data_IF_189872708374
#
_entry.id   IF_189872708374
#
_cell.length_a   1.000
_cell.length_b   1.000
_cell.length_c   1.000
_cell.angle_alpha   90.00
_cell.angle_beta   90.00
_cell.angle_gamma   90.00
#
_symmetry.space_group_name_H-M   'P 1'
#
loop_
_entity.id
_entity.type
_entity.pdbx_description
1 polymer ?
#
# COMPACT_ATOMS: atom_id res chain seq x y z
N UNK A 1 -0.26 -22.07 7.89
CA UNK A 1 -0.72 -20.47 7.32
C UNK A 1 -2.05 -20.74 6.71
N UNK A 2 -2.21 -21.53 5.74
CA UNK A 2 -3.29 -21.22 5.23
C UNK A 2 -5.06 -21.28 5.59
N UNK A 3 -5.13 -21.95 6.82
CA UNK A 3 -6.55 -21.44 7.66
C UNK A 3 -6.52 -20.44 7.95
N UNK A 4 -5.58 -19.79 8.43
CA UNK A 4 -5.34 -18.40 8.44
C UNK A 4 -5.83 -17.26 7.60
N UNK A 5 -5.28 -17.50 6.31
CA UNK A 5 -5.27 -16.56 4.83
C UNK A 5 -6.66 -17.03 4.41
N UNK A 6 -7.62 -18.04 4.54
CA UNK A 6 -8.84 -18.46 4.31
C UNK A 6 -9.85 -17.56 5.38
N UNK A 7 -9.33 -16.94 6.53
CA UNK A 7 -10.36 -16.44 7.42
C UNK A 7 -9.93 -14.95 7.09
N UNK A 8 -8.84 -14.72 6.84
CA UNK A 8 -8.92 -13.57 6.43
C UNK A 8 -9.04 -12.54 5.25
N UNK A 9 -8.92 -14.02 4.00
CA UNK A 9 -9.81 -13.89 2.69
C UNK A 9 -11.09 -13.81 2.86
N UNK A 10 -11.64 -14.33 3.70
CA UNK A 10 -13.15 -13.95 4.42
C UNK A 10 -13.25 -12.67 4.89
N UNK A 11 -12.75 -12.07 5.85
CA UNK A 11 -13.05 -11.10 6.16
C UNK A 11 -12.32 -9.84 5.55
N UNK A 12 -11.50 -9.85 4.62
CA UNK A 12 -11.36 -9.00 3.52
C UNK A 12 -12.70 -8.64 2.85
N UNK A 13 -13.08 -9.73 1.74
CA UNK A 13 -14.37 -10.53 1.21
C UNK A 13 -15.57 -9.90 1.66
N UNK A 14 -15.78 -9.75 3.06
CA UNK A 14 -17.17 -9.06 3.64
C UNK A 14 -16.85 -7.58 3.63
N UNK A 15 -15.39 -6.89 3.15
CA UNK A 15 -15.52 -5.75 3.52
C UNK A 15 -15.48 -5.06 1.90
N UNK A 16 -14.45 -6.08 1.01
CA UNK A 16 -14.66 -5.80 -0.40
C UNK A 16 -15.86 -6.02 -1.00
N UNK A 17 -17.02 -6.77 -0.80
CA UNK A 17 -18.46 -6.73 -1.06
C UNK A 17 -19.40 -5.48 -0.32
N UNK A 18 -18.64 -5.65 0.80
CA UNK A 18 -19.57 -4.20 1.65
C UNK A 18 -19.29 -3.10 0.59
N UNK A 19 -18.01 -2.67 0.48
CA UNK A 19 -17.85 -1.28 -0.29
C UNK A 19 -18.18 -1.09 -1.90
N UNK A 20 -18.14 -2.68 -2.42
CA UNK A 20 -18.79 -2.81 -3.53
C UNK A 20 -20.62 -2.78 -3.34
N UNK A 21 -21.26 -2.99 -2.99
CA UNK A 21 -22.45 -2.51 -2.60
C UNK A 21 -22.63 -0.75 -2.17
N UNK A 22 -22.16 -0.22 -1.72
CA UNK A 22 -21.97 0.88 -1.53
C UNK A 22 -21.49 1.74 -3.04
N UNK A 23 -20.95 1.70 -3.70
CA UNK A 23 -20.43 2.43 -4.98
C UNK A 23 -21.53 1.93 -6.23
N UNK A 24 -22.49 1.23 -5.33
CA UNK A 24 -23.72 1.23 -7.27
C UNK A 24 -24.61 2.42 -6.62
N UNK A 25 -25.02 2.62 -5.48
CA UNK A 25 -25.27 4.11 -5.22
C UNK A 25 -24.72 5.42 -5.75
N UNK A 26 -25.54 5.47 -7.16
CA UNK A 26 -24.53 6.59 -7.73
C UNK A 26 -24.49 8.15 -6.90
N UNK A 27 -23.46 8.58 -7.41
CA UNK A 27 -23.77 10.36 -7.62
C UNK A 27 -24.75 10.93 -6.59
N UNK A 28 -24.33 10.72 -5.16
CA UNK A 28 -24.62 11.88 -4.33
C UNK A 28 -23.65 12.01 -3.50
N UNK A 29 -22.69 13.10 -4.25
CA UNK A 29 -21.53 13.62 -3.60
C UNK A 29 -21.52 15.08 -3.15
N UNK A 30 -22.51 14.49 -1.77
CA UNK A 30 -22.92 16.05 -0.68
C UNK A 30 -23.20 14.94 0.62
N UNK A 31 -22.76 15.50 1.59
CA UNK A 31 -22.87 15.80 3.10
C UNK A 31 -23.47 14.21 3.81
N UNK A 32 -22.31 13.54 4.13
CA UNK A 32 -22.44 14.03 5.43
C UNK A 32 -21.18 12.51 6.03
N UNK A 33 -19.91 13.10 6.40
CA UNK A 33 -19.06 12.36 6.71
C UNK A 33 -17.36 12.47 6.31
N UNK A 34 -17.78 13.21 5.43
CA UNK A 34 -16.47 13.26 4.61
C UNK A 34 -14.92 14.49 5.26
N UNK A 35 -15.19 14.80 6.31
CA UNK A 35 -14.35 16.01 7.01
C UNK A 35 -13.32 15.45 7.76
N UNK A 36 -12.05 14.58 7.58
CA UNK A 36 -11.22 15.65 8.11
C UNK A 36 -9.60 15.15 7.87
N UNK A 37 -9.61 14.08 7.13
CA UNK A 37 -8.08 13.42 7.41
C UNK A 37 -8.06 12.11 6.26
N UNK A 38 -8.66 11.83 5.22
CA UNK A 38 -8.32 10.78 4.23
C UNK A 38 -7.28 11.14 3.13
N UNK A 39 -6.67 10.56 2.69
CA UNK A 39 -5.60 10.62 2.26
C UNK A 39 -6.00 11.04 0.45
N UNK A 40 -7.08 10.87 0.13
CA UNK A 40 -7.56 11.39 -0.84
C UNK A 40 -7.84 12.96 -0.70
N UNK A 41 -8.45 13.09 0.33
CA UNK A 41 -8.53 14.92 0.40
C UNK A 41 -6.75 16.13 0.97
N UNK A 42 -6.43 14.88 0.95
CA UNK A 42 -4.57 15.38 1.41
C UNK A 42 -4.25 15.36 -0.22
N UNK A 43 -4.54 14.65 -1.10
CA UNK A 43 -4.06 14.31 -2.36
C UNK A 43 -4.66 15.92 -2.87
N UNK A 44 -5.73 16.53 -2.82
CA UNK A 44 -6.63 17.57 -3.32
C UNK A 44 -5.89 18.88 -2.45
N UNK A 45 -5.75 18.86 -1.12
CA UNK A 45 -4.90 19.95 -0.81
C UNK A 45 -3.78 20.02 -0.98
N UNK A 46 -2.98 19.53 -1.30
CA UNK A 46 -1.40 19.43 -1.51
C UNK A 46 -1.63 19.46 -2.71
N UNK A 47 -2.32 19.47 -3.48
CA UNK A 47 -2.29 19.82 -5.20
C UNK A 47 -1.29 18.47 -6.13
N UNK A 48 -1.70 17.19 -5.55
CA UNK A 48 -1.48 15.58 -6.09
C UNK A 48 -0.46 14.97 -5.59
N UNK A 49 -0.63 13.68 -6.00
CA UNK A 49 0.20 12.82 -5.16
C UNK A 49 1.65 12.63 -5.28
N UNK A 50 2.30 13.41 -6.24
CA UNK A 50 3.84 13.15 -6.50
C UNK A 50 4.50 14.73 -5.02
N UNK A 51 3.14 15.70 -4.85
CA UNK A 51 3.59 16.12 -3.42
C UNK A 51 3.33 15.64 -2.34
N UNK A 52 2.20 14.76 -2.04
CA UNK A 52 2.03 13.97 -1.16
C UNK A 52 3.10 12.87 -1.03
N UNK A 53 3.45 12.25 -1.74
CA UNK A 53 4.61 11.18 -1.52
C UNK A 53 5.52 11.75 -0.79
N UNK A 54 6.05 13.17 -1.42
CA UNK A 54 7.66 13.90 -0.68
C UNK A 54 7.26 14.44 0.93
N UNK A 55 5.93 14.93 1.21
CA UNK A 55 5.12 14.78 2.56
C UNK A 55 5.29 13.62 3.96
N UNK A 56 4.91 12.66 2.69
CA UNK A 56 4.63 11.88 3.63
C UNK A 56 5.78 10.77 3.93
N UNK A 57 6.81 10.49 3.32
CA UNK A 57 7.97 10.21 3.11
C UNK A 57 9.46 10.74 2.72
N UNK A 58 10.41 10.80 3.11
CA UNK A 58 11.52 11.42 3.18
C UNK A 58 12.17 10.85 1.92
N UNK A 59 12.15 11.64 1.01
CA UNK A 59 12.35 11.33 -0.46
C UNK A 59 13.45 11.59 -1.10
N UNK A 60 14.63 11.11 -1.19
CA UNK A 60 15.83 11.35 -1.48
C UNK A 60 16.36 11.97 -2.86
N UNK A 61 17.60 12.79 -2.87
CA UNK A 61 17.46 13.85 -4.17
C UNK A 61 17.23 12.45 -5.51
N UNK A 62 16.97 13.51 -6.49
CA UNK A 62 17.01 12.44 -7.68
C UNK A 62 15.58 11.48 -7.99
N UNK A 63 15.23 10.72 -6.48
CA UNK A 63 14.05 9.79 -6.01
C UNK A 63 12.47 10.38 -7.10
N UNK A 64 12.09 9.41 -7.98
CA UNK A 64 10.86 9.70 -8.75
C UNK A 64 10.03 8.73 -8.46
N UNK A 65 8.65 9.34 -8.33
CA UNK A 65 7.45 8.31 -7.85
C UNK A 65 7.29 8.13 -9.17
N UNK A 66 6.98 6.66 -9.45
CA UNK A 66 6.93 5.97 -10.62
C UNK A 66 5.26 5.51 -10.50
N UNK A 67 4.26 4.91 -9.43
CA UNK A 67 3.16 4.51 -9.18
C UNK A 67 2.77 5.10 -7.87
N UNK A 68 1.45 5.01 -8.19
CA UNK A 68 0.36 5.07 -7.41
C UNK A 68 -0.51 3.86 -7.30
N UNK A 69 -0.84 3.11 -6.24
CA UNK A 69 -1.58 2.22 -6.53
C UNK A 69 -3.16 1.80 -4.67
N UNK A 70 -4.17 1.92 -5.02
CA UNK A 70 -5.08 2.18 -3.98
C UNK A 70 -4.98 -0.16 -3.37
N UNK A 71 -4.73 -0.31 -2.39
CA UNK A 71 -4.62 -1.54 -2.31
C UNK A 71 -4.96 -1.46 -0.77
N UNK A 72 -4.36 -2.74 0.02
CA UNK A 72 -4.65 -3.10 0.93
C UNK A 72 -3.31 -3.87 1.58
N UNK A 73 -2.96 -3.45 2.57
CA UNK A 73 -1.67 -4.24 3.77
C UNK A 73 -2.51 -5.30 4.38
N UNK A 74 -2.16 -6.30 4.75
CA UNK A 74 -2.59 -7.60 5.36
C UNK A 74 -1.76 -7.72 6.68
N UNK A 75 -2.32 -7.11 7.66
CA UNK A 75 -1.93 -7.62 8.66
C UNK A 75 -2.78 -8.57 9.80
N UNK A 76 -2.05 -9.19 10.92
CA UNK A 76 -3.24 -9.50 12.29
C UNK A 76 -3.83 -9.19 12.53
N UNK A 77 -4.13 -7.59 12.52
CA UNK A 77 -5.53 -7.42 13.13
C UNK A 77 -6.59 -7.47 12.07
N UNK A 78 -6.27 -7.44 10.49
CA UNK A 78 -6.77 -7.68 9.06
C UNK A 78 -6.18 -7.04 8.04
N UNK A 79 -7.01 -6.40 7.12
CA UNK A 79 -6.30 -6.05 6.16
C UNK A 79 -6.62 -4.04 6.21
N UNK A 80 -5.50 -3.57 6.07
CA UNK A 80 -5.49 -1.98 6.05
C UNK A 80 -5.60 -1.20 5.00
N UNK A 81 -6.70 -0.93 4.93
CA UNK A 81 -6.69 -0.18 3.65
C UNK A 81 -5.77 1.36 3.16
N UNK A 82 -5.33 1.36 2.22
CA UNK A 82 -4.25 2.47 1.83
C UNK A 82 -3.84 3.19 0.37
N UNK A 83 -2.98 3.62 0.33
CA UNK A 83 -2.20 3.73 -0.80
C UNK A 83 -0.81 3.51 -1.04
N UNK A 84 -0.36 2.47 -2.03
CA UNK A 84 1.54 2.06 -2.37
C UNK A 84 1.66 2.80 -3.27
N UNK A 85 2.88 3.75 -2.63
CA UNK A 85 3.88 3.90 -3.59
C UNK A 85 5.23 3.42 -4.34
N UNK A 86 4.95 3.37 -5.69
CA UNK A 86 5.95 2.85 -6.22
C UNK A 86 7.23 4.17 -6.91
N UNK A 87 8.29 3.68 -6.02
CA UNK A 87 9.61 5.17 -6.53
C UNK A 87 10.57 4.68 -7.19
N UNK A 88 11.14 5.23 -7.36
CA UNK A 88 13.24 4.46 -8.03
C UNK A 88 13.39 4.16 -6.94
N UNK A 89 13.21 4.45 -5.84
CA UNK A 89 14.54 4.08 -4.54
C UNK A 89 13.47 3.25 -3.55
N UNK A 90 12.15 3.11 -3.09
CA UNK A 90 11.13 2.82 -2.38
C UNK A 90 9.57 2.17 -2.37
N UNK A 91 9.32 0.99 -2.24
CA UNK A 91 8.32 0.95 -1.89
C UNK A 91 7.69 1.31 -0.68
N UNK A 92 6.86 2.32 -0.70
CA UNK A 92 6.08 3.05 0.70
C UNK A 92 4.92 2.63 0.33
N UNK A 93 4.02 2.96 1.85
CA UNK A 93 2.48 2.47 1.99
C UNK A 93 2.14 3.20 3.20
N UNK A 94 1.09 3.89 2.84
CA UNK A 94 0.14 4.77 4.19
C UNK A 94 -1.05 4.12 3.97
N UNK A 95 -1.56 4.03 5.33
CA UNK A 95 -3.04 3.94 5.21
C UNK A 95 -3.71 5.10 4.73
N UNK A 96 -5.25 4.78 4.98
CA UNK A 96 -5.97 5.84 4.27
C UNK A 96 -6.35 6.77 5.41
N UNK A 97 -6.49 6.00 6.50
CA UNK A 97 -7.31 6.64 7.80
C UNK A 97 -6.09 6.33 9.15
N UNK A 98 -5.81 7.75 10.02
CA UNK A 98 -5.30 7.95 10.64
C UNK A 98 -5.81 6.79 11.96
N UNK A 99 -4.94 6.06 12.86
CA UNK A 99 -5.32 5.46 14.10
C UNK A 99 -4.73 6.54 15.30
N UNK A 100 -5.81 6.96 16.03
CA UNK A 100 -5.79 7.71 17.53
C UNK A 100 -4.80 6.71 18.87
N UNK A 101 -3.42 7.46 19.11
CA UNK A 101 -3.13 6.83 19.75
C UNK A 101 -2.20 7.79 21.03
N UNK A 102 -2.65 7.60 22.03
CA UNK A 102 -1.76 8.01 23.41
C UNK A 102 -0.58 8.15 23.77
N UNK A 103 0.27 9.58 23.57
CA UNK A 103 1.16 9.42 23.82
C UNK A 103 1.57 9.44 24.97
N UNK A 104 2.47 9.34 25.56
CA UNK A 104 3.07 8.94 27.29
C UNK A 104 2.55 9.89 28.40
N UNK A 105 2.63 11.38 27.59
CA UNK A 105 1.91 12.55 28.39
C UNK A 105 0.68 12.70 28.59
N UNK A 106 0.02 11.87 27.54
CA UNK A 106 -1.80 11.59 27.66
C UNK A 106 -2.51 12.30 26.42
N UNK A 107 -1.85 12.77 25.48
CA UNK A 107 -2.06 13.35 24.32
C UNK A 107 -2.22 12.79 23.18
N UNK A 108 -3.66 12.61 22.57
CA UNK A 108 -3.93 11.80 21.86
C UNK A 108 -3.56 12.39 20.29
N UNK A 109 -2.73 11.81 19.98
CA UNK A 109 -1.75 11.82 18.68
C UNK A 109 -2.92 10.93 17.22
N UNK A 110 -2.59 11.51 16.08
CA UNK A 110 -3.11 10.65 14.80
C UNK A 110 -2.12 10.31 13.78
N UNK A 111 -1.94 9.32 13.78
CA UNK A 111 -1.03 8.57 13.51
C UNK A 111 -1.27 8.09 12.27
N UNK A 112 -0.81 7.79 11.06
CA UNK A 112 -0.98 6.86 9.54
C UNK A 112 0.04 5.56 10.01
N UNK A 113 -0.34 4.29 9.79
CA UNK A 113 0.11 3.11 9.29
C UNK A 113 0.97 3.11 8.41
N UNK A 114 2.36 2.95 8.38
CA UNK A 114 3.46 3.50 7.33
C UNK A 114 4.17 2.08 7.39
N UNK A 115 4.38 1.61 5.37
CA UNK A 115 5.01 0.43 5.81
C UNK A 115 6.74 1.41 4.80
N UNK A 116 7.72 0.94 4.72
CA UNK A 116 8.71 1.58 3.65
C UNK A 116 9.83 0.63 3.57
N UNK A 117 9.80 0.04 2.32
CA UNK A 117 10.93 -0.95 1.95
C UNK A 117 11.99 -0.58 0.91
N UNK A 118 12.87 -0.50 1.15
CA UNK A 118 13.64 0.07 0.28
C UNK A 118 13.91 -1.15 -0.93
N UNK A 119 13.56 -0.76 -2.32
CA UNK A 119 13.76 -1.30 -3.54
C UNK A 119 15.19 -2.60 -3.45
N UNK A 120 16.16 -2.13 -3.31
CA UNK A 120 17.45 -2.68 -2.58
C UNK A 120 17.44 -4.08 -2.01
N UNK A 121 16.86 -3.95 -1.01
CA UNK A 121 16.21 -4.81 0.30
C UNK A 121 15.06 -5.46 -0.34
N UNK A 122 14.69 -5.45 -1.34
CA UNK A 122 13.36 -6.64 -1.87
C UNK A 122 14.54 -7.95 -2.52
N UNK A 123 14.12 -8.80 -1.72
CA UNK A 123 14.21 -10.04 -2.44
C UNK A 123 13.60 -10.62 -3.54
N UNK A 124 12.88 -10.45 -3.45
CA UNK A 124 11.40 -10.99 -4.53
C UNK A 124 10.24 -10.27 -4.37
N UNK A 125 9.17 -10.38 -5.54
CA UNK A 125 7.96 -9.75 -5.77
C UNK A 125 7.17 -10.58 -5.78
N UNK A 126 6.29 -11.27 -5.66
CA UNK A 126 5.68 -12.79 -6.20
C UNK A 126 4.13 -12.53 -6.08
N UNK A 127 3.41 -12.89 -7.11
CA UNK A 127 2.11 -13.56 -7.72
C UNK A 127 1.16 -14.17 -6.45
N UNK A 128 0.32 -13.98 -5.88
CA UNK A 128 0.02 -15.30 -5.25
C UNK A 128 -1.81 -14.96 -5.80
N UNK A 129 -2.25 -15.98 -5.07
CA UNK A 129 -4.50 -15.83 -5.33
C UNK A 129 -5.11 -16.95 -4.38
N UNK A 130 -5.96 -16.70 -3.31
CA UNK A 130 -6.87 -17.44 -2.97
C UNK A 130 -7.27 -18.62 -3.59
N UNK A 131 -6.63 -19.91 -2.74
CA UNK A 131 -7.08 -20.86 -3.60
C UNK A 131 -8.84 -21.17 -3.42
N UNK A 132 -9.36 -20.81 -2.86
CA UNK A 132 -10.95 -20.98 -2.51
C UNK A 132 -11.60 -20.16 -3.75
N UNK A 133 -11.11 -18.85 -3.95
CA UNK A 133 -11.26 -17.87 -4.17
C UNK A 133 -10.27 -17.04 -5.03
N UNK A 134 -10.05 -17.43 -6.55
CA UNK A 134 -8.99 -17.12 -7.12
C UNK A 134 -8.90 -15.27 -7.56
N UNK A 135 -10.62 -15.05 -7.83
CA UNK A 135 -10.23 -14.08 -7.96
C UNK A 135 -9.91 -12.64 -7.10
N UNK A 136 -9.34 -13.46 -5.73
CA UNK A 136 -8.60 -12.93 -4.86
C UNK A 136 -7.37 -12.49 -5.10
N UNK A 137 -6.65 -11.98 -5.23
CA UNK A 137 -4.87 -11.60 -5.83
C UNK A 137 -4.48 -11.00 -4.79
N UNK A 138 -3.23 -11.27 -4.74
CA UNK A 138 -2.40 -10.77 -3.87
C UNK A 138 -0.66 -10.58 -4.47
N UNK A 139 0.15 -9.48 -3.58
CA UNK A 139 1.26 -9.34 -4.08
C UNK A 139 2.18 -9.33 -2.77
N UNK A 140 2.94 -11.04 -3.26
CA UNK A 140 4.03 -10.71 -1.59
C UNK A 140 5.30 -9.95 -1.95
N UNK A 141 5.65 -9.04 -0.99
CA UNK A 141 7.39 -8.73 -1.12
C UNK A 141 7.95 -9.57 -0.39
N UNK A 142 9.03 -9.67 -0.30
CA UNK A 142 9.87 -10.66 0.58
C UNK A 142 11.14 -9.95 0.37
N UNK A 143 11.80 -9.10 1.81
CA UNK A 143 12.72 -8.76 2.15
C UNK A 143 13.93 -9.57 1.92
N UNK A 144 14.92 -9.08 1.84
CA UNK A 144 16.29 -9.63 1.91
C UNK A 144 16.57 -10.52 3.12
N UNK A 145 16.27 -9.77 4.42
CA UNK A 145 16.03 -10.29 5.89
C UNK A 145 15.01 -10.90 5.91
N UNK A 146 14.41 -12.05 4.90
CA UNK A 146 13.10 -12.78 4.93
C UNK A 146 12.08 -12.17 5.66
N UNK A 147 11.75 -10.79 5.87
CA UNK A 147 10.17 -10.35 6.56
C UNK A 147 9.57 -10.43 5.36
N UNK A 148 7.66 -10.34 5.19
CA UNK A 148 7.12 -10.68 4.18
C UNK A 148 5.90 -9.79 4.33
N UNK A 149 5.39 -9.05 3.23
CA UNK A 149 4.77 -7.93 3.05
C UNK A 149 3.57 -8.28 1.90
N UNK A 150 1.94 -8.56 2.80
CA UNK A 150 1.63 -9.26 1.54
C UNK A 150 0.24 -7.54 1.39
N UNK A 151 0.29 -7.34 0.36
CA UNK A 151 -0.57 -6.51 -0.50
C UNK A 151 -1.79 -7.22 -1.17
N UNK A 152 -2.97 -6.87 -1.13
CA UNK A 152 -4.19 -7.11 -1.85
C UNK A 152 -5.38 -6.38 -2.40
N UNK A 153 -6.39 -6.61 -2.66
CA UNK A 153 -7.37 -5.77 -3.33
C UNK A 153 -6.95 -4.40 -4.26
N UNK A 154 -5.70 -4.96 -5.39
CA UNK A 154 -5.70 -3.50 -6.05
C UNK A 154 -6.67 -3.46 -7.15
N UNK A 155 -6.91 -2.27 -7.19
CA UNK A 155 -7.91 -1.59 -7.98
C UNK A 155 -7.30 -2.27 -9.45
N UNK A 156 -6.23 -2.36 -10.40
CA UNK A 156 -5.71 -2.66 -11.31
C UNK A 156 -4.10 -3.46 -10.77
N UNK A 157 -4.43 -5.13 -10.61
CA UNK A 157 -3.82 -5.60 -9.70
C UNK A 157 -2.62 -6.11 -10.98
N UNK A 158 -2.59 -6.52 -12.03
CA UNK A 158 -1.72 -6.72 -12.76
C UNK A 158 -0.48 -5.35 -13.54
N UNK A 159 -0.95 -4.37 -13.68
CA UNK A 159 -0.92 -2.73 -13.79
C UNK A 159 -0.06 -2.76 -12.50
N UNK A 160 -0.31 -2.68 -11.12
CA UNK A 160 0.46 -3.08 -10.16
C UNK A 160 1.57 -3.61 -10.02
N UNK A 161 1.36 -5.11 -10.31
CA UNK A 161 2.60 -5.82 -9.82
C UNK A 161 3.84 -5.53 -11.37
N UNK A 162 3.00 -5.60 -12.51
CA UNK A 162 4.38 -5.19 -13.51
C UNK A 162 5.16 -4.02 -13.12
N UNK A 163 4.58 -2.66 -13.08
CA UNK A 163 5.15 -1.95 -12.60
C UNK A 163 6.33 -2.04 -11.19
N UNK A 164 5.84 -2.65 -10.23
CA UNK A 164 6.45 -3.21 -9.29
C UNK A 164 7.92 -3.96 -9.13
N UNK A 165 7.17 -4.82 -10.40
CA UNK A 165 8.69 -6.18 -11.12
C UNK A 165 9.95 -4.85 -11.56
N UNK A 166 9.36 -4.23 -12.64
CA UNK A 166 10.31 -3.10 -13.29
C UNK A 166 10.89 -2.31 -12.38
N UNK A 167 10.23 -1.77 -11.18
CA UNK A 167 10.89 -0.95 -10.41
C UNK A 167 12.04 -2.08 -9.42
N UNK A 168 12.16 -3.13 -9.09
CA UNK A 168 12.80 -3.87 -8.39
C UNK A 168 13.97 -4.27 -9.25
N UNK A 169 13.54 -4.89 -10.36
CA UNK A 169 14.52 -4.96 -11.65
C UNK A 169 15.45 -3.84 -11.76
N UNK A 170 15.08 -2.92 -11.98
CA UNK A 170 15.64 -1.81 -12.18
C UNK A 170 16.89 -1.21 -11.07
N UNK A 171 16.40 -1.76 -9.65
CA UNK A 171 17.16 -0.91 -8.71
C UNK A 171 18.32 -2.29 -7.92
N UNK A 172 17.97 -3.66 -8.58
CA UNK A 172 18.69 -4.73 -8.32
C UNK A 172 19.83 -4.01 -9.90
N UNK A 173 19.50 -4.01 -10.86
CA UNK A 173 20.61 -3.66 -12.26
C UNK A 173 21.82 -2.79 -11.80
N UNK A 174 21.29 -1.07 -11.05
CA UNK A 174 21.86 -0.01 -10.38
C UNK A 174 23.16 -0.97 -9.26
N UNK A 175 22.24 -1.69 -8.62
CA UNK A 175 23.57 -2.10 -7.50
C UNK A 175 24.82 -2.73 -7.84
N UNK A 176 23.95 -4.13 -9.13
CA UNK A 176 25.63 -4.76 -9.51
C UNK A 176 26.43 -3.78 -10.25
N UNK A 177 26.10 -2.60 -10.94
CA UNK A 177 26.85 -1.49 -11.52
C UNK A 177 27.58 -1.10 -10.72
N UNK A 178 27.18 -0.32 -9.57
CA UNK A 178 28.30 0.44 -8.55
C UNK A 178 28.70 -0.47 -7.94
N UNK A 179 28.93 -2.06 -8.01
CA UNK A 179 30.25 -3.10 -7.27
C UNK A 179 30.99 -3.19 -8.23
N UNK A 180 31.15 -3.02 -9.42
CA UNK A 180 32.08 -2.82 -10.67
C UNK A 180 33.06 -1.40 -10.92
N UNK A 181 32.82 -0.87 -10.12
CA UNK A 181 33.74 0.49 -10.21
C UNK A 181 34.30 0.57 -8.98
#
# INVERSE_FOLDING_TARGET
MLKRMNKLGKKADKFAHGIREHMRLGTKITETLVGKLSLGARILQVGGVKKVFRQLFSVSEGERLLRVCQCYLSTTAGPIAGLLFISTEKLAFCSERSIKLSSPEGKLVRIHYKVVVPLRKIKTANQSENAKKPSEKYIEIVTVDDFDFWFMGFFSYQKAFKSLQQAVTQAQMNTSHSTLM
#
